data_IF_482450352733
#
_entry.id   IF_482450352733
#
_cell.length_a   1.000
_cell.length_b   1.000
_cell.length_c   1.000
_cell.angle_alpha   90.00
_cell.angle_beta   90.00
_cell.angle_gamma   90.00
#
_symmetry.space_group_name_H-M   'P 1'
#
loop_
_entity.id
_entity.type
_entity.pdbx_description
1 polymer ?
#
# COMPACT_ATOMS: atom_id res chain seq x y z
N UNK A 1 -28.00 -8.66 -19.80
CA UNK A 1 -26.74 -8.15 -20.95
C UNK A 1 -26.59 -7.03 -20.85
N UNK A 2 -27.78 -5.42 -20.73
CA UNK A 2 -27.65 -4.64 -20.73
C UNK A 2 -26.04 -3.80 -19.79
N UNK A 3 -26.53 -4.31 -18.68
CA UNK A 3 -25.80 -3.86 -17.60
C UNK A 3 -24.04 -4.30 -17.45
N UNK A 4 -23.58 -5.61 -17.68
CA UNK A 4 -22.67 -6.08 -17.90
C UNK A 4 -22.08 -5.15 -19.36
N UNK A 5 -22.31 -5.25 -20.24
CA UNK A 5 -21.67 -3.99 -21.64
C UNK A 5 -21.38 -2.63 -20.95
N UNK A 6 -22.08 -2.35 -20.59
CA UNK A 6 -22.13 -1.37 -20.11
C UNK A 6 -20.78 -0.98 -19.02
N UNK A 7 -20.72 -1.69 -17.87
CA UNK A 7 -19.62 -1.88 -17.15
C UNK A 7 -18.42 -2.29 -17.71
N UNK A 8 -18.45 -3.06 -18.44
CA UNK A 8 -17.27 -3.44 -19.26
C UNK A 8 -16.64 -1.71 -20.37
N UNK A 9 -17.49 -1.24 -20.57
CA UNK A 9 -16.82 0.17 -20.77
C UNK A 9 -16.30 1.55 -20.00
N UNK A 10 -17.05 1.34 -18.70
CA UNK A 10 -16.82 2.14 -17.70
C UNK A 10 -15.19 1.48 -16.82
N UNK A 11 -15.41 0.46 -16.79
CA UNK A 11 -14.56 -0.04 -15.67
C UNK A 11 -12.82 -0.54 -16.54
N UNK A 12 -11.99 -0.02 -16.45
CA UNK A 12 -10.37 -0.07 -17.01
C UNK A 12 -9.79 -1.32 -16.56
N UNK A 13 -10.94 -2.62 -16.29
CA UNK A 13 -9.69 -3.50 -15.40
C UNK A 13 -10.35 -4.62 -16.63
N UNK A 14 -9.16 -5.87 -16.72
CA UNK A 14 -9.93 -7.27 -17.14
C UNK A 14 -10.49 -8.19 -16.85
N UNK A 15 -10.55 -7.87 -14.95
CA UNK A 15 -11.45 -8.58 -14.16
C UNK A 15 -13.06 -8.01 -14.24
N UNK A 16 -13.91 -9.27 -14.85
CA UNK A 16 -15.32 -9.04 -14.55
C UNK A 16 -15.78 -8.88 -13.57
N UNK A 17 -16.51 -7.28 -12.57
CA UNK A 17 -17.08 -7.36 -12.01
C UNK A 17 -18.18 -8.59 -11.03
N UNK A 18 -18.39 -8.74 -9.93
CA UNK A 18 -19.35 -9.54 -9.38
C UNK A 18 -20.92 -9.00 -9.48
N UNK A 19 -21.89 -9.36 -10.12
CA UNK A 19 -23.26 -8.79 -9.66
C UNK A 19 -23.95 -9.39 -8.95
N UNK A 20 -24.78 -9.19 -7.67
CA UNK A 20 -25.77 -9.74 -7.14
C UNK A 20 -27.20 -9.53 -7.65
N UNK A 21 -28.28 -10.30 -8.19
CA UNK A 21 -29.23 -10.23 -8.62
C UNK A 21 -30.56 -10.86 -7.75
N UNK A 22 -31.04 -9.50 -6.67
CA UNK A 22 -31.92 -10.02 -5.77
C UNK A 22 -32.84 -8.59 -6.10
N UNK A 23 -34.17 -9.07 -5.17
CA UNK A 23 -34.83 -7.93 -4.45
C UNK A 23 -34.70 -8.01 -2.80
N UNK A 24 -34.10 -6.75 -2.88
CA UNK A 24 -33.60 -6.72 -1.50
C UNK A 24 -34.26 -5.81 -0.44
N UNK A 25 -35.74 -6.98 -0.07
CA UNK A 25 -36.59 -6.72 1.07
C UNK A 25 -37.26 -7.54 1.34
N UNK A 26 -38.20 -6.86 2.04
CA UNK A 26 -38.88 -8.32 3.00
C UNK A 26 -39.73 -9.26 2.81
N UNK A 27 -40.04 -8.82 1.43
CA UNK A 27 -41.09 -9.51 0.59
C UNK A 27 -40.69 -10.68 -0.29
N UNK A 28 -41.01 -12.09 0.10
CA UNK A 28 -41.10 -12.87 -0.67
C UNK A 28 -40.92 -12.87 -2.21
N UNK A 29 -39.86 -12.89 -3.25
CA UNK A 29 -39.48 -12.80 -4.56
C UNK A 29 -41.14 -13.62 -5.44
N UNK A 30 -41.66 -12.71 -6.12
CA UNK A 30 -43.42 -12.87 -7.12
C UNK A 30 -42.77 -14.23 -7.97
N UNK A 31 -42.15 -13.91 -8.84
CA UNK A 31 -41.35 -15.03 -9.80
C UNK A 31 -41.16 -16.10 -9.25
N UNK A 32 -41.96 -17.49 -9.39
CA UNK A 32 -41.51 -19.00 -8.78
C UNK A 32 -40.39 -19.53 -9.41
N UNK A 33 -40.17 -19.10 -10.63
CA UNK A 33 -39.16 -19.37 -11.65
C UNK A 33 -37.71 -18.99 -10.78
N UNK A 34 -37.70 -17.81 -10.37
CA UNK A 34 -36.73 -16.84 -10.38
C UNK A 34 -36.06 -16.62 -8.52
N UNK A 35 -37.09 -17.16 -8.02
CA UNK A 35 -37.00 -17.12 -6.49
C UNK A 35 -35.93 -17.98 -5.99
N UNK A 36 -35.28 -19.46 -6.84
CA UNK A 36 -34.23 -19.84 -6.01
C UNK A 36 -33.31 -18.98 -6.12
N UNK A 37 -33.07 -19.00 -7.63
CA UNK A 37 -31.67 -17.61 -7.42
C UNK A 37 -31.49 -16.31 -7.28
N UNK A 38 -32.77 -16.02 -6.87
CA UNK A 38 -32.70 -14.53 -6.07
C UNK A 38 -32.12 -15.00 -4.42
N UNK A 39 -32.85 -16.37 -3.89
CA UNK A 39 -32.22 -16.38 -2.58
C UNK A 39 -30.53 -17.02 -2.27
N UNK A 40 -30.55 -17.87 -3.31
CA UNK A 40 -28.98 -18.23 -3.47
C UNK A 40 -28.00 -16.45 -3.62
N UNK A 41 -28.40 -15.38 -4.36
CA UNK A 41 -27.39 -14.32 -4.66
C UNK A 41 -27.71 -13.13 -3.52
N UNK A 42 -29.00 -13.59 -2.70
CA UNK A 42 -28.52 -13.02 -1.44
C UNK A 42 -27.89 -13.44 -0.04
N UNK A 43 -28.23 -15.15 -0.39
CA UNK A 43 -26.85 -15.48 0.77
C UNK A 43 -25.79 -15.19 0.38
N UNK A 44 -25.39 -15.51 -0.69
CA UNK A 44 -24.13 -14.98 -1.23
C UNK A 44 -23.36 -13.53 -1.09
N UNK A 45 -24.67 -12.41 -1.30
CA UNK A 45 -24.08 -10.89 -0.89
C UNK A 45 -23.94 -11.10 0.64
N UNK A 46 -24.68 -11.59 1.42
CA UNK A 46 -25.16 -11.60 2.71
C UNK A 46 -23.91 -12.60 3.23
N UNK A 47 -23.19 -13.32 2.79
CA UNK A 47 -21.83 -14.13 3.10
C UNK A 47 -20.83 -13.09 2.61
N UNK A 48 -20.72 -12.37 1.50
CA UNK A 48 -19.70 -11.37 1.30
C UNK A 48 -19.57 -10.28 2.16
N UNK A 49 -20.65 -9.57 2.45
CA UNK A 49 -21.17 -8.70 3.76
C UNK A 49 -20.17 -8.65 4.72
N UNK A 50 -20.88 -10.01 5.08
CA UNK A 50 -19.89 -10.40 6.52
C UNK A 50 -18.73 -10.73 6.65
N UNK A 51 -18.22 -10.83 5.34
CA UNK A 51 -16.62 -11.14 5.17
C UNK A 51 -15.69 -9.24 5.41
N UNK A 52 -16.64 -8.68 5.24
CA UNK A 52 -16.25 -6.99 4.95
C UNK A 52 -15.05 -6.80 6.12
N UNK A 53 -15.70 -7.10 7.21
CA UNK A 53 -15.09 -6.63 8.43
C UNK A 53 -13.52 -7.39 8.69
N UNK A 54 -13.46 -8.68 8.02
CA UNK A 54 -11.92 -9.27 8.00
C UNK A 54 -11.45 -8.69 6.84
N UNK A 55 -11.62 -8.59 5.79
CA UNK A 55 -11.43 -8.22 4.33
C UNK A 55 -10.95 -6.64 4.50
N UNK A 56 -11.26 -5.90 5.35
CA UNK A 56 -10.77 -4.63 6.56
C UNK A 56 -9.75 -4.81 7.13
N UNK A 57 -9.26 -5.63 8.20
CA UNK A 57 -8.70 -6.16 9.13
C UNK A 57 -7.12 -5.96 7.79
N UNK A 58 -7.40 -7.23 7.23
CA UNK A 58 -6.23 -7.50 5.74
C UNK A 58 -5.83 -6.16 5.33
N UNK A 59 -6.45 -5.43 4.69
CA UNK A 59 -6.44 -4.23 3.97
C UNK A 59 -5.77 -3.13 4.81
N UNK A 60 -6.11 -3.22 5.99
CA UNK A 60 -5.34 -1.82 6.87
C UNK A 60 -4.25 -2.59 7.13
N UNK A 61 -4.18 -3.92 7.32
CA UNK A 61 -2.24 -3.86 7.44
C UNK A 61 -1.64 -3.82 5.88
N UNK A 62 -2.23 -4.51 5.61
CA UNK A 62 -1.37 -3.89 4.08
C UNK A 62 -1.25 -2.76 3.61
N UNK A 63 -2.71 -1.65 4.13
CA UNK A 63 -1.99 -0.28 3.92
C UNK A 63 -1.18 0.20 5.14
N UNK A 64 -0.83 -0.37 5.93
CA UNK A 64 0.31 0.05 7.19
C UNK A 64 1.49 -0.41 6.58
N UNK A 65 1.88 -1.55 6.08
CA UNK A 65 2.65 -1.80 5.29
C UNK A 65 3.52 -1.31 4.08
N UNK A 66 2.48 -1.25 3.36
CA UNK A 66 3.21 0.08 2.19
C UNK A 66 3.70 1.30 2.99
N UNK A 67 2.58 2.23 3.57
CA UNK A 67 2.76 3.19 4.38
C UNK A 67 4.33 3.36 4.62
N UNK A 68 4.66 1.96 5.77
CA UNK A 68 6.32 2.07 6.59
C UNK A 68 6.91 1.54 5.24
N UNK A 69 6.80 1.22 4.31
CA UNK A 69 8.37 0.93 3.03
C UNK A 69 7.85 2.42 2.55
N UNK A 70 6.72 3.07 2.12
CA UNK A 70 7.02 4.25 1.71
C UNK A 70 8.13 5.17 2.43
N UNK A 71 7.63 5.03 4.39
CA UNK A 71 7.98 6.28 5.16
C UNK A 71 9.97 5.51 5.19
N UNK A 72 10.38 4.16 5.22
CA UNK A 72 11.90 3.42 4.85
C UNK A 72 12.17 4.32 3.56
N UNK A 73 11.79 4.31 2.54
CA UNK A 73 12.42 4.66 1.05
C UNK A 73 12.74 6.47 1.62
N UNK A 74 11.39 7.09 1.97
CA UNK A 74 11.76 8.73 2.14
C UNK A 74 12.72 9.01 3.56
N UNK A 75 13.05 8.30 4.53
CA UNK A 75 13.97 8.16 5.43
C UNK A 75 15.13 8.28 4.90
N UNK A 76 15.64 7.40 4.10
CA UNK A 76 16.74 7.39 3.57
C UNK A 76 16.81 7.93 2.40
N UNK A 77 16.11 8.60 1.46
CA UNK A 77 16.56 9.51 1.13
C UNK A 77 17.04 11.20 1.42
N UNK A 78 16.23 11.24 2.24
CA UNK A 78 16.19 12.43 3.38
C UNK A 78 17.74 12.08 3.71
N UNK A 79 18.18 11.40 4.21
CA UNK A 79 19.42 10.55 4.79
C UNK A 79 20.77 11.40 4.34
N UNK A 80 20.36 10.74 2.82
CA UNK A 80 21.41 10.30 1.70
C UNK A 80 21.42 12.14 1.03
N UNK A 81 20.14 12.82 0.80
CA UNK A 81 20.62 14.52 1.11
C UNK A 81 20.85 14.97 1.51
N UNK A 82 20.77 14.94 2.90
CA UNK A 82 21.67 15.49 4.67
C UNK A 82 23.21 15.01 4.30
N UNK A 83 23.70 13.92 3.80
CA UNK A 83 24.56 13.17 4.08
C UNK A 83 26.29 14.10 3.09
N UNK A 84 25.23 14.53 2.26
CA UNK A 84 25.71 15.08 0.76
C UNK A 84 26.03 16.73 1.13
N UNK A 85 25.44 17.20 1.92
CA UNK A 85 25.27 18.52 2.53
C UNK A 85 27.04 18.77 3.44
N UNK A 86 27.56 20.15 2.84
CA UNK A 86 28.68 20.50 3.47
C UNK A 86 28.32 21.29 4.81
N UNK A 87 29.31 20.87 5.66
CA UNK A 87 29.01 21.78 6.78
C UNK A 87 28.90 22.93 7.40
N UNK A 88 29.98 24.16 6.19
CA UNK A 88 30.31 25.19 6.41
C UNK A 88 29.65 25.80 5.35
N UNK A 89 31.14 26.04 4.23
CA UNK A 89 30.74 27.00 3.24
C UNK A 89 29.83 26.04 1.71
N UNK A 90 29.12 26.65 0.85
CA UNK A 90 28.40 26.09 -0.04
C UNK A 90 27.08 25.32 -0.10
N UNK A 91 26.62 25.12 0.95
CA UNK A 91 25.13 24.63 1.16
C UNK A 91 23.93 24.68 0.12
N UNK A 92 24.10 26.31 -0.38
CA UNK A 92 22.97 26.26 -1.03
C UNK A 92 23.13 25.88 -2.85
N UNK A 93 24.47 26.42 -3.30
CA UNK A 93 24.66 25.45 -4.24
C UNK A 93 24.56 24.15 -4.77
N UNK A 94 25.22 23.49 -3.21
CA UNK A 94 24.85 22.13 -3.33
C UNK A 94 23.95 21.68 -2.96
N UNK A 95 22.56 22.08 -2.64
CA UNK A 95 21.40 21.89 -2.48
C UNK A 95 21.02 22.05 -3.87
N UNK A 96 21.27 22.85 -4.55
CA UNK A 96 20.73 23.29 -6.22
C UNK A 96 21.26 22.11 -6.84
N UNK A 97 22.66 21.74 -6.82
CA UNK A 97 23.18 20.59 -7.62
C UNK A 97 22.52 19.33 -7.60
N UNK A 98 21.79 19.26 -5.94
CA UNK A 98 21.14 17.75 -5.73
C UNK A 98 19.58 17.78 -6.44
N UNK A 99 19.53 19.24 -6.56
CA UNK A 99 18.15 18.69 -7.10
C UNK A 99 17.99 18.84 -9.03
N UNK A 100 19.18 19.32 -8.97
CA UNK A 100 19.03 19.01 -10.03
C UNK A 100 19.68 17.43 -10.68
N UNK A 101 19.74 16.89 -9.76
CA UNK A 101 20.16 15.42 -9.95
C UNK A 101 19.47 14.50 -8.96
N UNK A 102 18.48 15.00 -8.26
CA UNK A 102 17.23 13.99 -7.82
C UNK A 102 17.33 12.85 -8.49
N UNK A 103 17.13 12.43 -9.80
CA UNK A 103 16.80 10.69 -10.38
C UNK A 103 17.95 10.37 -9.77
N UNK A 104 18.86 10.33 -9.51
CA UNK A 104 19.94 9.55 -9.46
C UNK A 104 20.26 9.64 -7.70
N UNK A 105 19.89 10.61 -7.02
CA UNK A 105 20.02 10.25 -5.41
C UNK A 105 18.73 9.20 -5.34
N UNK A 106 17.62 9.13 -5.90
CA UNK A 106 16.80 8.18 -5.55
C UNK A 106 17.77 6.84 -6.20
N UNK A 107 18.07 6.60 -7.65
CA UNK A 107 19.07 5.14 -7.97
C UNK A 107 19.82 4.85 -6.76
N UNK A 108 20.75 5.72 -6.58
CA UNK A 108 21.37 5.62 -5.37
C UNK A 108 21.35 4.78 -4.26
N UNK A 109 20.05 5.46 -3.33
CA UNK A 109 19.50 5.33 -2.58
C UNK A 109 18.54 3.56 -2.56
N UNK A 110 18.06 3.76 -3.95
CA UNK A 110 17.35 2.31 -4.37
C UNK A 110 18.61 1.21 -4.08
N UNK A 111 19.90 1.50 -4.87
CA UNK A 111 20.89 0.06 -5.13
C UNK A 111 21.51 0.32 -3.41
N UNK A 112 21.79 1.74 -2.78
CA UNK A 112 22.49 1.67 -1.55
C UNK A 112 21.90 0.60 -0.69
N UNK A 113 20.33 1.14 -0.70
CA UNK A 113 19.58 -0.04 0.50
C UNK A 113 18.74 -1.06 0.27
N UNK A 114 19.18 -1.07 -1.01
CA UNK A 114 18.04 -2.67 -1.45
C UNK A 114 16.87 -2.36 -1.70
N UNK A 115 15.88 -1.28 -1.82
CA UNK A 115 14.51 -0.73 -1.76
C UNK A 115 14.03 -1.09 -3.04
N UNK A 116 12.72 -1.89 -2.52
CA UNK A 116 11.89 -1.41 -4.25
C UNK A 116 11.88 -0.02 -4.93
N UNK A 117 11.92 -0.03 -6.53
CA UNK A 117 11.24 1.21 -6.85
C UNK A 117 10.00 1.56 -6.71
N UNK A 118 9.41 0.40 -6.21
CA UNK A 118 7.50 1.11 -5.98
C UNK A 118 7.45 1.65 -4.68
N UNK A 119 8.54 1.52 -3.44
CA UNK A 119 8.46 2.20 -2.22
C UNK A 119 8.78 3.39 -2.58
N UNK A 120 9.16 4.21 -3.20
CA UNK A 120 9.77 5.48 -3.54
C UNK A 120 8.79 6.87 -3.43
N UNK A 121 8.69 7.51 -3.12
CA UNK A 121 7.93 8.59 -3.51
C UNK A 121 7.90 9.34 -5.16
N UNK A 122 6.44 9.64 -5.51
CA UNK A 122 6.85 10.62 -6.56
C UNK A 122 7.95 11.37 -6.63
N UNK A 123 8.24 11.66 -7.43
CA UNK A 123 9.94 12.31 -7.59
C UNK A 123 9.79 13.94 -8.02
N UNK A 124 8.30 13.88 -8.81
CA UNK A 124 8.05 15.57 -9.24
C UNK A 124 7.80 16.01 -7.83
N UNK A 125 6.83 15.62 -7.23
CA UNK A 125 6.08 15.88 -6.31
C UNK A 125 7.62 15.91 -5.02
N UNK A 126 7.77 14.83 -4.67
CA UNK A 126 8.93 14.93 -4.05
C UNK A 126 10.32 16.19 -3.98
N UNK A 127 10.58 16.37 -5.54
CA UNK A 127 11.56 17.44 -5.49
C UNK A 127 10.49 19.03 -5.42
N UNK A 128 9.59 19.40 -5.90
CA UNK A 128 8.89 20.36 -5.29
C UNK A 128 8.72 20.61 -3.97
N UNK A 129 8.12 19.81 -3.35
CA UNK A 129 8.41 20.40 -1.80
C UNK A 129 9.54 20.30 -1.34
N UNK A 130 11.15 19.54 -1.74
CA UNK A 130 11.98 19.29 -1.00
C UNK A 130 12.97 21.02 -1.81
N UNK A 131 12.84 21.50 -2.76
CA UNK A 131 13.31 22.89 -3.41
C UNK A 131 12.64 24.21 -1.86
N UNK A 132 12.01 23.89 -1.18
CA UNK A 132 11.52 24.87 -0.40
C UNK A 132 12.42 24.47 1.25
N UNK A 133 12.81 23.31 1.72
CA UNK A 133 13.19 22.79 2.88
C UNK A 133 15.02 23.28 2.66
N UNK A 134 15.26 23.31 3.91
CA UNK A 134 16.88 23.26 3.76
C UNK A 134 17.34 21.76 4.16
N UNK A 135 18.23 21.02 3.17
CA UNK A 135 18.49 19.50 3.68
C UNK A 135 19.82 19.90 4.76
N UNK A 136 20.20 20.87 5.25
CA UNK A 136 21.12 20.84 6.59
C UNK A 136 20.56 20.16 7.41
N UNK A 137 18.69 20.36 7.60
CA UNK A 137 18.09 20.53 8.68
C UNK A 137 17.24 18.79 8.67
N UNK A 138 17.89 18.39 7.89
CA UNK A 138 17.34 17.15 7.08
C UNK A 138 17.67 15.40 8.63
N UNK A 139 16.58 14.52 8.62
CA UNK A 139 17.54 13.97 9.76
C UNK A 139 18.19 12.88 9.43
N UNK A 140 19.40 13.04 9.66
CA UNK A 140 20.28 11.80 9.89
C UNK A 140 20.17 10.43 10.46
N UNK A 141 20.68 9.57 9.99
CA UNK A 141 20.23 7.74 10.44
C UNK A 141 21.24 7.93 11.75
N UNK A 142 22.39 8.55 12.17
CA UNK A 142 22.89 9.11 13.29
C UNK A 142 22.71 9.78 13.96
N UNK A 143 21.56 10.54 13.45
CA UNK A 143 20.89 11.78 14.39
C UNK A 143 20.24 11.24 15.43
N UNK A 144 20.53 12.12 16.89
CA UNK A 144 19.45 11.94 17.67
C UNK A 144 17.79 11.88 17.28
N UNK A 145 17.27 12.23 16.78
CA UNK A 145 15.82 12.23 15.96
C UNK A 145 15.78 11.24 15.08
N UNK A 146 16.16 9.72 14.80
CA UNK A 146 16.18 8.76 14.40
C UNK A 146 16.95 7.72 15.46
N UNK A 147 17.40 8.74 16.68
CA UNK A 147 17.50 7.55 17.63
C UNK A 147 18.85 7.11 17.28
N UNK A 148 19.48 7.64 16.63
CA UNK A 148 21.05 6.93 16.20
C UNK A 148 20.67 5.19 15.44
N UNK A 149 19.58 5.31 14.65
CA UNK A 149 19.07 4.44 13.92
C UNK A 149 18.22 2.99 14.21
N UNK A 150 18.05 2.96 15.74
CA UNK A 150 16.92 2.95 16.61
C UNK A 150 15.46 2.77 15.82
N UNK A 151 14.99 3.57 15.90
CA UNK A 151 13.75 3.66 15.00
C UNK A 151 13.68 3.12 13.76
N UNK A 152 14.73 3.13 12.99
CA UNK A 152 14.29 2.44 11.55
C UNK A 152 15.07 1.11 12.01
N UNK A 153 15.47 0.44 12.86
CA UNK A 153 15.60 -0.85 13.33
C UNK A 153 14.85 -1.30 13.80
N UNK A 154 13.62 -0.61 14.88
CA UNK A 154 12.24 -1.29 14.96
C UNK A 154 11.46 -1.05 13.85
N UNK A 155 11.57 -0.38 12.69
CA UNK A 155 10.46 -0.56 11.41
C UNK A 155 10.96 -1.83 11.33
N UNK A 156 11.75 -1.75 10.66
CA UNK A 156 12.28 -3.14 10.23
C UNK A 156 12.09 -4.68 11.02
N UNK A 157 12.26 -4.57 12.19
CA UNK A 157 11.31 -5.56 13.22
C UNK A 157 9.89 -5.60 13.12
N UNK A 158 9.20 -4.56 12.76
CA UNK A 158 7.77 -4.72 12.91
C UNK A 158 7.22 -5.48 11.31
N UNK A 159 8.10 -5.28 10.32
CA UNK A 159 8.11 -5.82 8.99
C UNK A 159 8.00 -7.52 9.35
N UNK A 160 9.39 -7.67 9.88
CA UNK A 160 9.91 -8.95 9.82
C UNK A 160 9.26 -9.95 10.62
N UNK A 161 8.53 -9.60 11.63
CA UNK A 161 8.08 -10.56 12.66
C UNK A 161 6.63 -10.06 13.21
N UNK A 162 6.87 -8.69 13.53
CA UNK A 162 4.99 -8.36 14.38
C UNK A 162 4.34 -8.54 13.31
N UNK A 163 3.88 -8.34 12.21
CA UNK A 163 3.64 -8.05 10.95
C UNK A 163 2.97 -9.47 10.86
N UNK A 164 4.07 -10.48 10.26
CA UNK A 164 3.15 -11.46 10.01
C UNK A 164 3.04 -12.74 10.95
N UNK A 165 3.67 -12.01 12.52
CA UNK A 165 2.58 -12.69 13.49
C UNK A 165 1.12 -12.36 13.98
N UNK A 166 1.04 -11.21 13.27
CA UNK A 166 -0.28 -10.21 13.54
C UNK A 166 -1.44 -10.99 12.51
N UNK A 167 -0.96 -10.94 11.09
CA UNK A 167 -1.36 -11.62 10.00
C UNK A 167 -2.29 -13.50 10.42
N UNK A 168 -1.59 -14.12 11.32
CA UNK A 168 -1.30 -15.41 11.78
C UNK A 168 -2.40 -15.58 12.48
N UNK A 169 -2.71 -13.96 13.25
CA UNK A 169 -3.88 -14.40 14.38
C UNK A 169 -4.76 -13.65 13.95
N UNK A 170 -4.95 -13.08 13.12
CA UNK A 170 -6.39 -12.79 12.22
C UNK A 170 -7.19 -13.86 11.54
N UNK A 171 -8.34 -13.99 12.39
CA UNK A 171 -9.01 -14.82 12.02
C UNK A 171 -9.51 -15.45 10.54
N UNK A 172 -9.31 -16.40 9.60
CA UNK A 172 -9.39 -16.20 8.16
C UNK A 172 -8.07 -16.92 7.58
N UNK A 173 -6.79 -16.81 8.12
CA UNK A 173 -5.78 -17.11 7.40
C UNK A 173 -4.97 -19.05 8.02
N UNK A 174 -6.27 -19.06 8.88
CA UNK A 174 -5.85 -20.52 9.45
C UNK A 174 -6.71 -21.50 8.90
N UNK A 175 -6.87 -21.52 7.46
CA UNK A 175 -7.29 -22.23 6.64
C UNK A 175 -6.70 -22.21 5.09
N UNK A 176 -5.27 -22.90 4.76
CA UNK A 176 -4.66 -22.41 3.24
C UNK A 176 -5.44 -23.64 3.13
N UNK A 177 -6.50 -24.64 3.04
CA UNK A 177 -6.77 -25.47 2.15
C UNK A 177 -8.33 -25.74 1.17
N UNK A 178 -8.42 -24.08 0.86
CA UNK A 178 -9.51 -24.13 0.33
C UNK A 178 -9.72 -23.91 -0.90
N UNK A 179 -8.40 -23.93 -1.82
CA UNK A 179 -8.41 -23.37 -2.83
C UNK A 179 -7.51 -24.23 -3.64
N UNK A 180 -7.87 -25.29 -3.79
CA UNK A 180 -7.47 -26.61 -4.99
C UNK A 180 -8.25 -27.48 -4.97
N UNK A 181 -9.13 -27.51 -5.81
CA UNK A 181 -9.59 -28.46 -6.28
C UNK A 181 -11.35 -28.30 -6.89
N UNK A 182 -11.39 -28.36 -8.54
CA UNK A 182 -12.49 -28.39 -9.37
C UNK A 182 -11.46 -27.75 -10.18
N UNK A 183 -10.72 -28.37 -10.90
CA UNK A 183 -10.41 -28.23 -12.42
C UNK A 183 -10.36 -29.72 -12.99
N UNK A 184 -11.31 -30.34 -13.60
CA UNK A 184 -11.81 -31.42 -14.42
C UNK A 184 -13.10 -31.20 -15.20
#
# INVERSE_FOLDING_TARGET
GALMWSLGKVFDTPEVCRVYIGSFWDKTPVNPETRALLLEENEDLVKDIRLLPHSSAVRKVNELVKRIRLLRAHTHILHELRSQMPTMMGKKKKQQELLGKMPDVFKSVHRKYNLSPGDFPDLKKFKTVAEELDFSDFPMMTGKRLQNGKLMRQLDEVIQNDIPHLMESLPGMSNPGGLSQNAE
#
